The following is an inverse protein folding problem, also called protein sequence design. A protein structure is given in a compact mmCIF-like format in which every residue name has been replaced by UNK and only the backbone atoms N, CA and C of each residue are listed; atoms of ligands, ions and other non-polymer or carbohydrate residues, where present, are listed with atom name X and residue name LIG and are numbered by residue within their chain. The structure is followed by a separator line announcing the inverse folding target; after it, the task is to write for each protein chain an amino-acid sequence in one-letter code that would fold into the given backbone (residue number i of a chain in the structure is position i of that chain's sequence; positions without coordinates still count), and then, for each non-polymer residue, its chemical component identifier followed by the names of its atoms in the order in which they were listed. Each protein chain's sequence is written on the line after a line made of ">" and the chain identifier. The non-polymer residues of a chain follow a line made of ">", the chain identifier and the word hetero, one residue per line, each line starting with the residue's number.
data_IF_641630701798
#
_entry.id   IF_641630701798
#
_cell.length_a   1.000
_cell.length_b   1.000
_cell.length_c   1.000
_cell.angle_alpha   90.00
_cell.angle_beta   90.00
_cell.angle_gamma   90.00
#
_symmetry.space_group_name_H-M   'P 1'
#
loop_
_entity.id
_entity.type
_entity.pdbx_description
1 polymer ?
#
# COMPACT_ATOMS: atom_id res chain seq x y z
N UNK A 1 -38.40 34.18 -7.10
CA UNK A 1 -37.23 35.32 -7.39
C UNK A 1 -35.74 34.94 -5.86
N UNK A 2 -35.95 33.32 -5.79
CA UNK A 2 -35.92 32.74 -4.86
C UNK A 2 -35.02 31.65 -4.86
N UNK A 3 -33.91 32.02 -5.87
CA UNK A 3 -32.49 30.55 -5.99
C UNK A 3 -31.64 31.15 -6.16
N UNK A 4 -31.39 32.47 -6.04
CA UNK A 4 -29.86 33.21 -5.45
C UNK A 4 -29.48 33.27 -4.12
N UNK A 5 -30.07 32.96 -3.13
CA UNK A 5 -30.14 33.36 -1.72
C UNK A 5 -29.40 31.88 -1.03
N UNK A 6 -30.00 31.09 -1.43
CA UNK A 6 -29.47 28.98 -0.85
C UNK A 6 -27.97 29.00 -1.20
N UNK A 7 -27.16 29.46 -2.75
CA UNK A 7 -26.62 29.32 -3.35
C UNK A 7 -24.99 30.22 -2.25
N UNK A 8 -25.18 31.44 -2.02
CA UNK A 8 -24.39 32.24 -1.32
C UNK A 8 -24.25 31.81 -0.05
N UNK A 9 -25.11 31.45 1.06
CA UNK A 9 -25.28 30.85 2.44
C UNK A 9 -24.45 29.70 2.79
N UNK A 10 -24.06 28.67 1.30
CA UNK A 10 -23.05 26.89 1.23
C UNK A 10 -21.84 27.94 1.13
N UNK A 11 -21.63 29.01 0.70
CA UNK A 11 -20.29 29.26 0.52
C UNK A 11 -19.81 30.32 1.20
N UNK A 12 -20.30 30.90 2.47
CA UNK A 12 -20.04 31.54 3.17
C UNK A 12 -19.71 30.08 4.52
N UNK A 13 -20.37 29.25 4.40
CA UNK A 13 -19.65 27.75 5.48
C UNK A 13 -18.56 27.22 5.53
N UNK A 14 -17.83 27.29 4.67
CA UNK A 14 -16.64 26.73 4.18
C UNK A 14 -15.54 28.23 4.50
N UNK A 15 -15.49 27.93 5.53
CA UNK A 15 -14.32 28.70 6.70
C UNK A 15 -13.07 28.87 5.90
N UNK A 16 -12.51 30.30 5.87
CA UNK A 16 -11.09 30.48 5.18
C UNK A 16 -10.35 29.95 6.06
N UNK A 17 -10.35 29.28 6.74
CA UNK A 17 -9.22 29.14 7.97
C UNK A 17 -8.99 27.36 7.40
N UNK A 18 -10.15 26.95 7.14
CA UNK A 18 -10.11 25.56 6.27
C UNK A 18 -9.34 25.40 5.52
N UNK A 19 -9.93 26.07 3.89
CA UNK A 19 -9.49 26.48 2.80
C UNK A 19 -7.56 26.92 2.92
N UNK A 20 -7.39 27.25 4.16
CA UNK A 20 -5.90 27.96 4.41
C UNK A 20 -5.05 26.59 4.88
N UNK A 21 -5.90 25.85 5.47
CA UNK A 21 -5.31 24.25 6.54
C UNK A 21 -4.94 23.73 5.03
N UNK A 22 -6.05 23.22 3.75
CA UNK A 22 -5.76 22.75 2.70
C UNK A 22 -4.74 23.12 1.78
N UNK A 23 -4.06 24.84 2.09
CA UNK A 23 -3.09 24.40 1.33
C UNK A 23 -1.74 23.91 0.62
N UNK A 24 -1.71 23.35 0.17
CA UNK A 24 0.16 22.35 0.00
C UNK A 24 1.07 23.56 -0.06
N UNK A 25 2.06 23.06 0.71
CA UNK A 25 3.32 23.59 1.13
C UNK A 25 4.64 22.30 0.86
N UNK A 26 5.27 22.30 0.24
CA UNK A 26 6.40 21.56 0.54
C UNK A 26 6.98 21.60 1.69
N UNK A 27 7.74 20.37 2.42
CA UNK A 27 8.19 20.34 3.43
C UNK A 27 9.62 19.55 2.89
N UNK A 28 10.86 19.78 3.54
CA UNK A 28 12.06 18.57 3.50
C UNK A 28 12.42 17.69 4.80
N UNK A 29 12.21 16.55 4.51
CA UNK A 29 13.08 15.93 5.69
C UNK A 29 13.98 15.29 5.63
N UNK A 30 15.04 14.55 6.48
CA UNK A 30 15.66 13.72 6.02
C UNK A 30 15.69 12.41 6.76
N UNK A 31 15.60 11.43 6.05
CA UNK A 31 14.53 10.25 6.42
C UNK A 31 15.94 8.89 5.75
N UNK A 32 15.66 7.99 6.66
CA UNK A 32 16.63 6.90 5.89
C UNK A 32 15.77 6.32 4.61
N UNK A 33 16.50 5.48 3.96
CA UNK A 33 16.30 4.81 2.94
C UNK A 33 14.98 3.42 2.77
N UNK A 34 14.89 3.17 4.04
CA UNK A 34 13.91 2.11 4.78
C UNK A 34 13.01 2.28 5.03
N UNK A 35 12.90 3.71 5.90
CA UNK A 35 11.86 4.44 6.14
C UNK A 35 11.23 5.31 4.53
N UNK A 36 11.78 5.62 3.76
CA UNK A 36 11.04 6.27 2.19
C UNK A 36 10.85 5.21 1.74
N UNK A 37 11.05 3.94 1.21
CA UNK A 37 11.00 2.58 0.59
C UNK A 37 9.32 1.89 1.64
N UNK A 38 9.79 1.83 2.51
CA UNK A 38 7.96 1.29 3.85
C UNK A 38 7.12 2.63 3.34
N UNK A 39 7.52 3.56 3.32
CA UNK A 39 6.13 4.45 2.44
C UNK A 39 5.69 4.27 1.17
N UNK A 40 6.23 3.86 0.21
CA UNK A 40 6.24 3.74 -0.84
C UNK A 40 5.80 2.25 -1.18
N UNK A 41 5.92 1.13 0.05
CA UNK A 41 5.25 0.05 -0.50
C UNK A 41 4.08 0.16 -0.11
N UNK A 42 4.01 0.73 1.43
CA UNK A 42 2.49 1.47 1.73
C UNK A 42 1.68 2.11 0.79
N UNK A 43 2.01 3.04 0.03
CA UNK A 43 1.29 3.57 -0.97
C UNK A 43 1.02 2.68 -1.68
N UNK A 44 1.89 1.94 -2.33
CA UNK A 44 0.98 1.11 -3.36
C UNK A 44 0.28 0.07 -2.92
N UNK A 45 0.19 -0.72 -1.59
CA UNK A 45 -0.18 -1.30 -1.07
C UNK A 45 -1.86 -1.21 -1.13
N UNK A 46 -2.27 0.34 -0.11
CA UNK A 46 -3.31 1.33 -0.10
C UNK A 46 -3.94 1.60 -1.44
N UNK A 47 -3.30 1.60 -2.52
CA UNK A 47 -3.85 2.01 -3.75
C UNK A 47 -3.88 3.49 -3.40
N UNK A 48 -3.16 4.10 -2.28
CA UNK A 48 -3.18 5.31 -2.44
C UNK A 48 -1.76 6.41 -3.24
N UNK A 49 -1.42 7.69 -3.31
CA UNK A 49 -0.51 8.87 -3.43
C UNK A 49 0.58 8.31 -2.63
N UNK A 50 1.74 8.47 -2.66
CA UNK A 50 2.49 8.62 -1.24
C UNK A 50 2.59 9.99 -0.73
N UNK A 51 2.34 11.13 -1.55
CA UNK A 51 1.96 12.15 -1.10
C UNK A 51 1.07 12.54 0.03
N UNK A 52 -0.13 11.70 -0.34
CA UNK A 52 -2.01 12.16 0.51
C UNK A 52 -1.73 10.69 1.29
N UNK A 53 -0.70 9.49 1.66
CA UNK A 53 -0.28 8.57 2.48
C UNK A 53 0.16 9.64 3.23
N UNK A 54 1.05 10.47 3.19
CA UNK A 54 2.37 10.97 4.59
C UNK A 54 1.49 12.39 5.32
N UNK A 55 0.27 12.86 3.88
CA UNK A 55 -0.42 13.76 4.89
C UNK A 55 -1.57 13.24 6.28
N UNK A 56 -2.30 12.20 5.42
CA UNK A 56 -3.04 12.07 6.35
C UNK A 56 -2.54 11.40 7.70
N UNK A 57 -1.04 10.71 7.63
CA UNK A 57 -0.77 10.09 8.70
C UNK A 57 0.15 11.27 9.46
N UNK A 58 0.08 12.08 9.57
CA UNK A 58 0.87 13.48 10.09
C UNK A 58 -0.42 13.93 10.41
N UNK A 59 -1.76 14.37 9.79
CA UNK A 59 -2.46 15.37 9.61
C UNK A 59 -3.16 14.76 11.15
N UNK A 60 -2.96 13.38 11.72
CA UNK A 60 -4.15 12.81 12.81
C UNK A 60 -2.66 13.30 13.85
N UNK A 61 -3.23 14.36 14.91
CA UNK A 61 -3.09 15.16 15.90
C UNK A 61 -2.56 13.74 16.82
N UNK A 62 -3.63 13.50 17.37
CA UNK A 62 -3.64 12.14 18.56
C UNK A 62 -3.22 11.49 18.48
N UNK A 63 -3.08 10.76 17.29
CA UNK A 63 -1.77 9.52 16.89
C UNK A 63 -0.60 10.39 16.65
N UNK A 64 0.21 11.49 16.35
CA UNK A 64 1.36 12.14 16.79
C UNK A 64 1.29 12.74 17.50
N UNK A 65 0.62 12.21 18.09
CA UNK A 65 1.13 12.67 20.17
C UNK A 65 1.20 11.60 20.63
N UNK A 66 0.64 10.65 20.28
CA UNK A 66 0.82 9.13 20.95
C UNK A 66 2.36 8.60 20.38
N UNK A 67 2.49 8.67 18.97
CA UNK A 67 3.76 8.49 18.45
C UNK A 67 5.16 9.11 19.05
N UNK A 68 5.04 10.16 19.46
CA UNK A 68 5.57 11.14 20.03
C UNK A 68 5.95 11.09 21.68
N UNK A 69 5.17 10.43 22.68
CA UNK A 69 5.53 9.71 23.59
C UNK A 69 5.70 8.52 23.56
N UNK A 70 5.35 7.20 22.93
CA UNK A 70 5.80 6.25 22.33
C UNK A 70 6.82 5.83 21.41
N UNK A 71 8.37 6.69 21.49
CA UNK A 71 9.37 6.79 20.21
C UNK A 71 9.72 4.96 20.74
N UNK A 72 9.00 3.76 19.86
CA UNK A 72 9.61 2.78 19.41
C UNK A 72 10.88 2.94 18.89
N UNK A 73 11.78 2.16 19.48
CA UNK A 73 13.07 2.15 19.00
C UNK A 73 13.24 1.77 17.25
N UNK A 74 12.92 2.78 16.17
CA UNK A 74 13.73 2.19 15.00
C UNK A 74 15.10 2.33 15.46
N UNK A 75 15.51 1.28 14.98
CA UNK A 75 16.55 0.72 15.18
C UNK A 75 17.71 2.14 14.76
N UNK A 76 18.60 2.32 15.87
CA UNK A 76 19.45 3.85 15.43
C UNK A 76 20.37 3.00 14.59
N UNK A 77 20.09 2.36 13.47
CA UNK A 77 21.07 2.22 13.21
C UNK A 77 21.58 3.35 12.09
N UNK A 78 22.82 3.91 11.93
CA UNK A 78 23.63 4.95 10.87
C UNK A 78 23.26 4.75 9.71
N UNK A 79 22.05 4.23 9.39
CA UNK A 79 21.50 4.27 7.84
C UNK A 79 21.98 6.08 7.50
N UNK A 80 22.13 5.81 5.84
CA UNK A 80 22.34 7.16 5.21
C UNK A 80 21.11 7.98 5.23
N UNK A 81 20.97 8.42 5.53
CA UNK A 81 20.29 9.41 5.68
C UNK A 81 19.83 10.31 4.58
N UNK A 82 18.98 10.54 3.55
CA UNK A 82 18.78 11.30 2.54
C UNK A 82 17.74 12.46 2.93
N UNK A 83 17.84 13.55 2.18
CA UNK A 83 16.95 14.07 1.96
C UNK A 83 15.77 13.75 0.90
N UNK A 84 14.90 14.32 1.84
CA UNK A 84 13.50 13.74 1.08
C UNK A 84 12.12 14.95 0.82
N UNK A 85 11.77 15.90 -0.21
CA UNK A 85 10.99 16.58 -0.12
C UNK A 85 9.51 16.23 -0.66
N UNK A 86 8.62 16.42 0.74
CA UNK A 86 7.13 16.19 0.37
C UNK A 86 6.03 16.88 0.18
N UNK A 87 5.37 17.09 0.28
CA UNK A 87 4.21 18.08 -0.93
C UNK A 87 3.11 17.54 0.52
N UNK A 88 3.18 18.49 1.58
CA UNK A 88 2.06 18.08 2.48
C UNK A 88 0.86 19.47 2.71
N UNK A 89 -0.33 19.00 3.67
CA UNK A 89 -1.13 20.36 3.81
C UNK A 89 -0.38 21.14 5.07
N UNK A 90 -0.67 22.45 4.90
CA UNK A 90 -0.43 23.56 6.00
C UNK A 90 -0.54 23.13 7.70
N UNK A 91 -1.69 22.50 7.70
CA UNK A 91 -2.19 22.00 8.66
C UNK A 91 -1.37 20.52 9.54
N UNK A 92 -0.91 19.86 8.69
CA UNK A 92 0.16 18.71 8.70
C UNK A 92 1.35 19.54 9.13
N UNK A 93 1.88 20.27 8.45
CA UNK A 93 3.26 21.03 8.99
C UNK A 93 3.09 21.80 10.42
N UNK A 94 2.12 22.08 10.66
CA UNK A 94 1.60 22.72 11.73
C UNK A 94 1.36 21.88 13.00
N UNK A 95 0.92 21.08 12.66
CA UNK A 95 0.87 20.51 13.69
C UNK A 95 2.26 18.60 14.27
N UNK A 96 2.50 18.97 12.99
CA UNK A 96 4.41 18.15 13.41
C UNK A 96 5.04 19.13 13.81
N UNK A 97 4.99 20.58 13.72
CA UNK A 97 5.92 21.90 14.66
C UNK A 97 5.53 22.08 15.72
N UNK A 98 4.16 22.31 16.16
CA UNK A 98 3.97 21.92 17.29
C UNK A 98 4.42 20.75 18.32
N UNK A 99 4.04 19.50 17.89
CA UNK A 99 4.12 18.32 18.36
C UNK A 99 5.27 18.06 19.10
N UNK A 100 6.56 18.65 17.45
CA UNK A 100 8.01 18.15 17.75
C UNK A 100 8.69 19.06 18.84
N UNK A 101 7.79 20.35 18.79
CA UNK A 101 8.30 21.03 19.89
C UNK A 101 8.10 21.15 21.27
N UNK A 102 6.64 20.22 21.47
CA UNK A 102 6.03 19.88 22.36
C UNK A 102 6.80 18.97 23.73
N UNK A 103 7.31 18.36 22.62
CA UNK A 103 8.14 16.69 23.28
C UNK A 103 9.30 16.88 23.25
N UNK A 104 10.39 18.25 22.54
CA UNK A 104 11.66 17.72 22.10
C UNK A 104 12.11 17.12 21.36
N UNK A 105 11.16 16.56 20.27
CA UNK A 105 11.49 15.63 18.84
C UNK A 105 11.89 16.78 17.75
N UNK A 106 12.92 16.02 17.19
CA UNK A 106 13.09 16.53 15.52
C UNK A 106 12.12 15.85 14.52
N UNK A 107 11.29 16.79 13.84
CA UNK A 107 10.66 16.80 12.95
C UNK A 107 10.83 15.64 11.89
N UNK A 108 12.22 15.46 11.59
CA UNK A 108 12.66 14.60 10.83
C UNK A 108 12.83 12.85 11.62
N UNK A 109 12.46 12.87 13.56
CA UNK A 109 12.71 11.65 14.09
C UNK A 109 10.83 11.56 14.25
N UNK A 110 9.94 12.13 14.28
CA UNK A 110 9.19 12.13 14.34
C UNK A 110 8.03 12.12 13.16
N UNK A 111 8.79 12.34 11.85
CA UNK A 111 8.44 11.95 10.71
C UNK A 111 8.62 10.36 10.51
N UNK A 112 9.69 10.15 10.99
CA UNK A 112 10.13 8.38 10.59
C UNK A 112 9.56 7.38 11.82
N UNK A 113 9.13 8.11 13.28
CA UNK A 113 8.09 7.48 14.22
C UNK A 113 6.77 7.54 12.93
N UNK A 114 6.14 8.31 12.54
CA UNK A 114 5.20 8.13 11.98
C UNK A 114 5.13 6.81 10.62
N UNK A 115 5.81 6.83 9.91
CA UNK A 115 6.06 5.91 8.44
C UNK A 115 6.26 4.90 9.42
N UNK A 116 7.07 4.51 10.58
CA UNK A 116 7.28 3.49 11.04
C UNK A 116 6.12 2.40 11.51
N UNK A 117 5.30 3.36 11.66
CA UNK A 117 3.75 2.27 12.01
C UNK A 117 2.59 1.63 10.98
N UNK A 118 3.97 1.81 9.80
CA UNK A 118 3.35 0.97 8.76
C UNK A 118 3.95 -0.09 8.42
N UNK A 119 5.16 -0.29 9.34
CA UNK A 119 5.60 -1.73 9.44
C UNK A 119 5.02 -2.75 9.73
N UNK A 120 4.14 -2.91 10.93
CA UNK A 120 2.70 -4.33 11.05
C UNK A 120 2.04 -4.24 9.96
N UNK A 121 1.69 -3.06 9.04
CA UNK A 121 0.75 -3.12 8.13
C UNK A 121 1.59 -4.12 6.56
N UNK A 122 2.62 -3.56 6.70
CA UNK A 122 3.37 -3.94 5.52
C UNK A 122 3.85 -5.32 5.63
N UNK A 123 4.31 -5.79 6.72
CA UNK A 123 4.30 -6.98 6.96
C UNK A 123 3.57 -8.10 7.09
N UNK A 124 2.44 -7.94 7.54
CA UNK A 124 1.02 -8.36 7.46
C UNK A 124 0.86 -9.09 5.87
N UNK A 125 1.34 -7.99 5.02
CA UNK A 125 0.67 -8.42 3.60
C UNK A 125 1.83 -9.17 2.68
N UNK A 126 3.22 -8.59 3.26
CA UNK A 126 4.46 -9.29 2.78
C UNK A 126 4.27 -11.54 3.26
N UNK A 127 3.64 -11.29 4.35
CA UNK A 127 3.16 -12.67 5.03
C UNK A 127 2.53 -13.78 4.21
N UNK A 128 1.13 -12.39 3.55
CA UNK A 128 -0.01 -13.12 2.85
C UNK A 128 0.34 -13.53 1.39
N UNK A 129 1.68 -12.43 1.03
CA UNK A 129 1.96 -12.86 -0.39
C UNK A 129 3.07 -14.18 -0.32
N UNK A 130 3.85 -14.21 0.60
CA UNK A 130 4.62 -15.47 1.25
C UNK A 130 3.85 -16.82 0.71
N UNK A 131 2.52 -16.55 1.82
CA UNK A 131 1.53 -17.90 1.90
C UNK A 131 1.36 -18.31 0.27
N UNK A 132 0.75 -16.99 -0.46
CA UNK A 132 0.24 -17.42 -1.68
C UNK A 132 1.10 -17.49 -2.51
N UNK A 133 2.43 -17.43 -2.82
CA UNK A 133 3.45 -17.89 -3.34
C UNK A 133 4.13 -19.25 -3.26
N UNK A 134 3.95 -19.51 -1.94
CA UNK A 134 4.09 -20.88 -1.35
C UNK A 134 2.64 -22.01 -2.29
N UNK A 135 1.88 -21.40 -1.69
CA UNK A 135 0.11 -22.23 -2.38
C UNK A 135 0.37 -22.14 -3.92
N UNK A 136 0.92 -21.74 -4.66
CA UNK A 136 0.99 -21.18 -6.14
C UNK A 136 1.54 -22.45 -6.28
N UNK A 137 2.91 -22.80 -6.02
CA UNK A 137 3.49 -24.39 -6.31
C UNK A 137 2.31 -25.45 -6.07
N UNK A 138 1.26 -25.25 -5.46
CA UNK A 138 0.55 -26.56 -5.19
C UNK A 138 -0.49 -26.94 -6.30
N UNK A 139 -0.74 -25.47 -6.72
CA UNK A 139 -1.80 -24.77 -7.96
C UNK A 139 -1.07 -25.64 -9.20
N UNK A 140 0.47 -24.84 -9.37
CA UNK A 140 1.07 -25.86 -10.83
C UNK A 140 1.39 -27.01 -10.68
N UNK A 141 1.36 -27.96 -9.66
CA UNK A 141 1.31 -29.18 -9.50
C UNK A 141 -0.02 -29.99 -9.82
N UNK A 142 -1.05 -28.92 -9.66
CA UNK A 142 -2.19 -29.91 -9.50
C UNK A 142 -2.77 -29.61 -11.31
N UNK A 143 -2.13 -28.26 -11.94
CA UNK A 143 -2.00 -28.13 -13.76
C UNK A 143 -1.15 -29.41 -14.07
N UNK A 144 -0.16 -29.93 -13.73
CA UNK A 144 0.49 -31.05 -14.43
C UNK A 144 -0.16 -32.28 -13.63
N UNK A 145 -0.72 -32.57 -13.22
CA UNK A 145 -1.26 -33.83 -13.05
C UNK A 145 -2.25 -33.90 -14.09
N UNK A 146 -3.29 -32.45 -14.09
CA UNK A 146 -4.42 -32.56 -15.05
C UNK A 146 -4.07 -32.65 -16.61
N UNK A 147 -2.42 -32.53 -16.89
CA UNK A 147 -1.73 -32.22 -17.70
C UNK A 147 -1.48 -33.88 -18.08
N UNK A 148 -1.29 -34.71 -17.39
CA UNK A 148 -0.84 -36.38 -17.42
C UNK A 148 -2.24 -37.05 -17.92
N UNK A 149 -3.08 -37.00 -17.31
CA UNK A 149 -4.47 -37.06 -17.23
C UNK A 149 -5.56 -36.97 -18.97
N UNK A 150 -4.55 -35.80 -19.33
CA UNK A 150 -4.66 -35.24 -21.07
C UNK A 150 -4.19 -36.35 -21.18
N UNK A 151 -2.81 -36.52 -21.75
CA UNK A 151 -1.85 -37.39 -22.20
C UNK A 151 -2.58 -38.63 -22.14
N UNK A 152 -2.63 -39.33 -21.50
CA UNK A 152 -3.23 -40.91 -20.95
C UNK A 152 -4.53 -40.87 -21.87
N UNK A 153 -5.20 -39.77 -22.35
CA UNK A 153 -6.36 -39.68 -22.85
C UNK A 153 -6.46 -39.84 -24.26
N UNK A 154 -4.93 -39.13 -24.30
CA UNK A 154 -5.04 -39.03 -25.78
C UNK A 154 -4.35 -40.14 -26.49
N UNK A 155 -3.54 -41.52 -25.50
CA UNK A 155 -3.36 -42.10 -26.24
C UNK A 155 -4.51 -43.33 -26.20
N UNK A 156 -5.80 -43.72 -24.96
CA UNK A 156 -6.44 -44.23 -25.04
C UNK A 156 -8.15 -44.27 -25.67
N UNK A 157 -8.20 -42.78 -26.22
CA UNK A 157 -9.29 -42.33 -27.13
C UNK A 157 -8.78 -42.03 -28.07
N UNK A 158 -9.68 -41.69 -29.41
CA UNK A 158 -9.75 -41.18 -30.49
C UNK A 158 -9.95 -39.74 -30.48
N UNK A 159 -9.35 -39.35 -31.43
CA UNK A 159 -9.58 -37.81 -31.27
C UNK A 159 -11.08 -37.03 -31.05
N UNK A 160 -11.97 -37.79 -31.80
CA UNK A 160 -13.61 -37.58 -32.17
C UNK A 160 -14.37 -37.98 -30.48
N UNK A 161 -13.39 -38.50 -29.73
CA UNK A 161 -14.00 -39.03 -28.16
C UNK A 161 -14.36 -37.83 -27.37
N UNK A 162 -16.19 -38.15 -27.20
CA UNK A 162 -16.56 -37.17 -26.34
C UNK A 162 -15.92 -36.67 -25.20
N UNK A 163 -15.47 -37.60 -24.13
CA UNK A 163 -14.43 -37.77 -23.28
C UNK A 163 -13.37 -37.42 -23.37
N UNK A 164 -12.59 -37.08 -23.93
CA UNK A 164 -11.58 -36.60 -24.40
C UNK A 164 -11.29 -35.16 -24.59
N UNK A 165 -12.35 -34.71 -25.74
CA UNK A 165 -12.86 -33.53 -25.82
C UNK A 165 -13.09 -32.61 -24.57
N UNK A 166 -13.93 -33.33 -23.54
CA UNK A 166 -14.28 -32.55 -22.35
C UNK A 166 -13.36 -31.96 -21.68
N UNK A 167 -12.08 -33.09 -21.24
CA UNK A 167 -11.39 -33.09 -20.70
C UNK A 167 -10.75 -31.96 -21.28
N UNK A 168 -9.79 -32.39 -22.17
CA UNK A 168 -8.88 -31.05 -22.80
C UNK A 168 -9.72 -29.50 -22.50
N UNK A 169 -11.10 -29.41 -23.12
CA UNK A 169 -11.78 -28.39 -22.18
C UNK A 169 -11.61 -28.02 -20.94
N UNK A 170 -12.10 -28.87 -20.17
CA UNK A 170 -11.40 -28.82 -18.38
C UNK A 170 -10.20 -28.09 -18.81
N UNK A 171 -9.16 -29.05 -18.95
CA UNK A 171 -7.94 -28.66 -18.23
C UNK A 171 -7.19 -26.64 -19.40
N UNK A 172 -8.17 -26.63 -20.42
CA UNK A 172 -7.31 -25.35 -21.00
C UNK A 172 -8.07 -24.67 -19.97
N UNK A 173 -9.09 -24.58 -19.19
CA UNK A 173 -9.91 -23.87 -18.79
C UNK A 173 -9.40 -23.47 -17.19
N UNK A 174 -8.62 -24.92 -16.91
CA UNK A 174 -8.16 -24.59 -15.58
C UNK A 174 -6.39 -23.84 -15.69
N UNK A 175 -5.81 -24.28 -16.70
CA UNK A 175 -4.96 -23.68 -17.53
C UNK A 175 -4.86 -22.12 -17.29
N UNK A 176 -6.14 -21.62 -17.70
CA UNK A 176 -6.19 -20.02 -18.14
C UNK A 176 -6.82 -19.48 -16.78
N UNK A 177 -7.04 -20.16 -15.81
CA UNK A 177 -7.10 -19.30 -14.26
C UNK A 177 -6.21 -19.93 -13.69
N UNK A 178 -5.15 -20.41 -13.83
CA UNK A 178 -4.03 -20.62 -12.91
C UNK A 178 -3.36 -19.20 -13.95
N UNK A 179 -2.93 -19.09 -15.34
CA UNK A 179 -2.55 -17.73 -15.57
C UNK A 179 -3.10 -16.54 -15.13
N UNK A 180 -4.25 -16.21 -14.63
CA UNK A 180 -4.86 -15.30 -14.16
C UNK A 180 -4.36 -15.18 -12.53
N UNK A 181 -4.18 -16.22 -11.87
CA UNK A 181 -3.94 -16.18 -10.61
C UNK A 181 -2.38 -15.73 -10.74
N UNK A 182 -1.36 -16.66 -11.39
CA UNK A 182 -0.22 -16.44 -11.20
C UNK A 182 -0.06 -14.93 -11.62
N UNK A 183 -0.83 -14.03 -12.56
CA UNK A 183 -0.67 -12.57 -12.60
C UNK A 183 -1.19 -11.60 -10.89
N UNK A 184 -1.71 -12.35 -10.21
CA UNK A 184 -2.35 -11.87 -9.16
C UNK A 184 -1.10 -11.97 -8.05
N UNK A 185 -0.37 -12.58 -8.47
CA UNK A 185 0.66 -13.18 -7.13
C UNK A 185 1.95 -12.11 -7.85
N UNK A 186 2.25 -12.42 -8.78
CA UNK A 186 3.39 -11.55 -9.67
C UNK A 186 3.08 -9.90 -9.48
N UNK A 187 1.54 -9.37 -9.77
CA UNK A 187 1.91 -8.04 -9.73
C UNK A 187 2.26 -7.31 -8.24
N UNK A 188 2.61 -7.99 -7.68
CA UNK A 188 2.97 -7.27 -5.89
C UNK A 188 4.74 -7.80 -5.93
N UNK A 189 5.69 -7.48 -6.77
CA UNK A 189 7.18 -8.32 -6.02
C UNK A 189 7.98 -6.62 -5.76
N UNK A 190 7.07 -5.81 -5.22
CA UNK A 190 7.35 -4.26 -4.60
C UNK A 190 7.62 -4.30 -3.13
N UNK A 191 7.34 -4.88 -2.57
CA UNK A 191 7.14 -5.36 -0.78
C UNK A 191 8.08 -5.36 -0.26
N UNK A 192 9.38 -5.55 -0.63
CA UNK A 192 10.72 -5.28 0.32
C UNK A 192 10.95 -3.58 0.53
N UNK A 193 11.07 -3.01 1.80
CA UNK A 193 11.60 -1.85 2.12
C UNK A 193 12.81 -1.63 2.99
#
# INVERSE_FOLDING_TARGET
>A
MEKSSIQEQAISSLNIGELRGKQSVRATFRLSDRMIDLLKVAANHLEVKQKSLIDEIIQDRQTLEKVALNPHRIDREEADRRQKTFVLSRSALDSLDYIARKHDLSRDHLVELCIGRLVPLVDAEQEKHAVRRAFMSDVERYLDQGKQLLQEAKTQFDQDDNFRRKLTETINSVENGIIKLRKSVKGEDSLTY
#
